data_IF_537754238867
#
_entry.id   IF_537754238867
#
_cell.length_a   1.000
_cell.length_b   1.000
_cell.length_c   1.000
_cell.angle_alpha   90.00
_cell.angle_beta   90.00
_cell.angle_gamma   90.00
#
_symmetry.space_group_name_H-M   'P 1'
#
loop_
_entity.id
_entity.type
_entity.pdbx_description
1 polymer ?
#
# COMPACT_ATOMS: atom_id res chain seq x y z
N UNK A 1 14.35 -6.70 7.99
CA UNK A 1 12.94 -7.23 8.56
C UNK A 1 12.29 -6.95 9.37
N UNK A 2 12.83 -6.70 10.74
CA UNK A 2 12.34 -6.35 11.89
C UNK A 2 11.72 -4.99 11.92
N UNK A 3 12.95 -4.33 11.72
CA UNK A 3 12.80 -2.77 11.64
C UNK A 3 11.18 -2.05 10.57
N UNK A 4 11.26 -2.86 9.32
CA UNK A 4 9.97 -2.72 8.91
C UNK A 4 9.14 -3.19 9.45
N UNK A 5 8.93 -4.15 10.17
CA UNK A 5 7.62 -4.50 11.02
C UNK A 5 8.03 -3.78 12.03
N UNK A 6 8.44 -3.17 12.61
CA UNK A 6 8.47 -1.82 13.87
C UNK A 6 7.75 -0.69 13.23
N UNK A 7 8.61 -0.44 12.09
CA UNK A 7 7.62 0.81 11.23
C UNK A 7 6.33 0.62 10.86
N UNK A 8 6.22 -0.48 10.46
CA UNK A 8 4.78 -0.44 9.83
C UNK A 8 3.93 -0.60 10.82
N UNK A 9 4.07 -1.88 11.70
CA UNK A 9 3.42 -1.90 12.95
C UNK A 9 2.38 -0.72 13.58
N UNK A 10 3.47 0.48 13.59
CA UNK A 10 3.64 1.56 14.42
C UNK A 10 2.69 2.93 13.41
N UNK A 11 2.34 2.28 12.21
CA UNK A 11 1.97 3.26 11.19
C UNK A 11 0.32 2.71 11.36
N UNK A 12 -0.59 3.69 11.55
CA UNK A 12 -2.29 3.43 11.57
C UNK A 12 -3.22 3.32 10.64
N UNK A 13 -2.32 2.75 9.55
CA UNK A 13 -3.33 2.16 8.79
C UNK A 13 -4.30 0.91 9.30
N UNK A 14 -5.26 1.12 8.95
CA UNK A 14 -5.98 -0.51 8.78
C UNK A 14 -6.01 -1.34 7.70
N UNK A 15 -4.87 -2.06 8.11
CA UNK A 15 -4.72 -4.00 7.42
C UNK A 15 -5.44 -4.47 7.15
N UNK A 16 -5.60 -5.19 6.53
CA UNK A 16 -6.63 -6.48 6.26
C UNK A 16 -5.83 -7.65 5.67
N UNK A 17 -5.49 -8.23 6.61
CA UNK A 17 -5.32 -9.58 5.42
C UNK A 17 -5.86 -10.79 5.49
N UNK A 18 -5.22 -11.53 3.96
CA UNK A 18 -6.54 -12.42 3.26
C UNK A 18 -6.68 -12.18 1.97
N UNK A 19 -7.53 -13.28 0.95
CA UNK A 19 -7.32 -13.38 -0.14
C UNK A 19 -6.38 -13.31 -1.07
N UNK A 20 -5.92 -12.59 -2.36
CA UNK A 20 -4.88 -13.34 -3.53
C UNK A 20 -4.74 -12.18 -4.13
N UNK A 21 -4.66 -10.27 -3.53
CA UNK A 21 -3.97 -9.46 -3.92
C UNK A 21 -3.76 -8.47 -3.06
N UNK A 22 -2.35 -7.48 -3.31
CA UNK A 22 -2.37 -6.81 -2.22
C UNK A 22 -3.44 -5.16 -3.71
N UNK A 23 -3.50 -4.34 -2.28
CA UNK A 23 -4.13 -3.05 -2.79
C UNK A 23 -4.44 -2.16 -1.76
N UNK A 24 -4.53 -0.61 -2.16
CA UNK A 24 -5.12 0.12 -1.10
C UNK A 24 -6.31 0.24 -1.69
N UNK A 25 -7.14 0.30 -0.65
CA UNK A 25 -9.09 0.78 -1.07
C UNK A 25 -9.32 2.20 -0.69
N UNK A 26 -8.92 3.10 -1.37
CA UNK A 26 -9.75 4.47 -0.96
C UNK A 26 -10.97 4.63 -0.41
N UNK A 27 -11.63 3.97 -0.59
CA UNK A 27 -13.27 4.12 0.06
C UNK A 27 -13.18 3.35 1.42
N UNK A 28 -12.74 2.59 1.83
CA UNK A 28 -12.71 2.53 3.42
C UNK A 28 -11.65 2.42 3.80
N UNK A 29 -10.75 3.37 3.41
CA UNK A 29 -9.28 3.68 3.87
C UNK A 29 -8.68 2.70 4.85
N UNK A 30 -8.28 1.67 3.85
CA UNK A 30 -7.84 0.20 4.59
C UNK A 30 -6.81 -0.03 3.21
N UNK A 31 -6.00 -1.09 3.76
CA UNK A 31 -4.99 -1.74 2.61
C UNK A 31 -5.29 -3.15 2.84
N UNK A 32 -5.31 -4.06 1.83
CA UNK A 32 -5.46 -5.01 1.80
C UNK A 32 -4.25 -6.19 1.34
N UNK A 33 -3.74 -6.83 1.93
CA UNK A 33 -2.38 -7.85 1.51
C UNK A 33 -2.64 -9.48 1.42
N UNK A 34 -2.41 -9.99 0.56
CA UNK A 34 -2.11 -11.72 1.00
C UNK A 34 -1.55 -11.73 2.38
N UNK A 35 -1.21 -13.22 2.86
CA UNK A 35 -0.78 -13.15 3.97
C UNK A 35 0.58 -13.32 3.69
N UNK A 36 1.83 -12.99 4.86
CA UNK A 36 2.96 -13.20 4.07
C UNK A 36 3.35 -14.59 3.96
N UNK A 37 2.53 -16.16 4.37
CA UNK A 37 3.12 -17.02 3.44
C UNK A 37 2.48 -17.63 2.00
N UNK A 38 1.74 -16.42 1.49
CA UNK A 38 1.53 -16.63 -0.05
C UNK A 38 2.62 -15.63 -0.33
N UNK A 39 3.54 -15.35 0.23
CA UNK A 39 4.92 -14.47 -0.34
C UNK A 39 5.83 -15.59 -0.32
N UNK A 40 7.46 -15.26 -1.77
CA UNK A 40 8.26 -16.08 -1.75
C UNK A 40 9.31 -15.54 -0.24
N UNK A 41 9.02 -14.34 -0.39
CA UNK A 41 10.27 -13.78 0.91
C UNK A 41 9.31 -12.98 1.88
N UNK A 42 10.12 -13.06 3.02
CA UNK A 42 9.36 -11.71 3.95
C UNK A 42 9.62 -10.35 3.39
N UNK A 43 10.69 -10.09 2.80
CA UNK A 43 11.18 -8.65 1.85
C UNK A 43 10.41 -8.54 0.81
N UNK A 44 9.72 -9.57 0.28
CA UNK A 44 8.36 -9.00 -1.13
C UNK A 44 7.56 -8.85 0.07
N UNK A 45 6.71 -9.36 0.86
CA UNK A 45 5.45 -8.67 1.95
C UNK A 45 5.92 -7.48 2.42
N UNK A 46 6.86 -7.18 3.01
CA UNK A 46 7.25 -6.03 3.87
C UNK A 46 7.37 -4.48 2.41
N UNK A 47 7.74 -5.18 1.25
CA UNK A 47 8.18 -4.10 -0.06
C UNK A 47 6.65 -3.54 -0.55
N UNK A 48 5.34 -4.73 -0.43
CA UNK A 48 4.52 -4.67 -1.07
C UNK A 48 3.52 -4.13 -0.02
N UNK A 49 3.73 -4.14 1.42
CA UNK A 49 2.97 -3.27 2.16
C UNK A 49 3.38 -1.94 2.55
N UNK A 50 4.68 -1.57 2.51
CA UNK A 50 5.02 -0.42 1.97
C UNK A 50 4.55 0.47 0.89
N UNK A 51 4.32 -0.17 -0.15
CA UNK A 51 4.07 0.33 -1.70
C UNK A 51 2.61 0.78 -1.50
N UNK A 52 1.68 -0.27 -0.96
CA UNK A 52 0.34 0.02 -0.07
C UNK A 52 0.16 0.72 0.67
N UNK A 53 0.95 1.35 1.97
CA UNK A 53 0.78 1.95 2.58
C UNK A 53 1.46 3.78 1.97
N UNK A 54 1.98 3.92 0.97
CA UNK A 54 2.47 5.13 0.62
C UNK A 54 1.43 5.33 -0.58
N UNK A 55 0.15 4.44 -1.29
CA UNK A 55 -0.66 4.61 -1.37
C UNK A 55 -1.77 5.16 -0.48
N UNK A 56 -2.02 4.47 0.72
CA UNK A 56 -2.52 4.97 1.43
C UNK A 56 -2.39 6.41 2.10
N UNK A 57 -0.84 6.59 2.10
CA UNK A 57 -1.01 8.48 2.30
C UNK A 57 -1.93 9.23 1.50
N UNK A 58 -2.04 8.70 0.50
CA UNK A 58 -3.07 9.78 -0.42
C UNK A 58 -3.89 10.19 0.02
N UNK A 59 -4.54 9.65 0.76
CA UNK A 59 -6.36 10.01 1.42
C UNK A 59 -6.76 10.93 1.29
N UNK A 60 -7.85 11.49 1.23
CA UNK A 60 -8.61 13.20 1.46
C UNK A 60 -8.24 13.89 2.66
N UNK A 61 -7.51 13.24 3.92
CA UNK A 61 -7.86 13.19 5.22
C UNK A 61 -6.24 13.42 5.61
N UNK A 62 -5.17 12.85 4.67
CA UNK A 62 -3.91 12.87 4.84
C UNK A 62 -3.10 13.96 3.78
N UNK A 63 -2.91 13.46 2.70
CA UNK A 63 -1.81 13.87 1.51
C UNK A 63 -2.71 14.61 0.69
N UNK A 64 -4.20 13.95 0.48
CA UNK A 64 -5.21 14.75 -0.44
C UNK A 64 -4.97 14.51 -1.91
N UNK A 65 -4.11 13.16 -2.08
CA UNK A 65 -3.42 13.48 -3.86
C UNK A 65 -4.67 12.63 -4.33
N UNK A 66 -4.26 12.75 -5.52
CA UNK A 66 -6.10 12.30 -7.05
C UNK A 66 -5.58 10.67 -6.63
N UNK A 67 -6.46 9.96 -6.56
CA UNK A 67 -6.55 8.35 -6.23
C UNK A 67 -7.49 8.28 -7.62
N UNK A 68 -7.73 9.24 -8.27
CA UNK A 68 -9.14 8.85 -9.30
C UNK A 68 -8.77 8.32 -10.57
N UNK A 69 -7.79 7.97 -10.97
CA UNK A 69 -6.93 7.24 -11.91
C UNK A 69 -7.58 5.84 -11.79
N UNK A 70 -7.43 5.23 -13.17
CA UNK A 70 -7.36 3.99 -13.32
C UNK A 70 -6.68 3.32 -14.33
N UNK A 71 -6.40 2.17 -14.11
CA UNK A 71 -5.09 1.69 -14.86
C UNK A 71 -4.63 2.06 -16.67
N UNK A 72 -4.12 2.52 -16.92
CA UNK A 72 -3.80 3.09 -18.38
C UNK A 72 -3.66 4.63 -18.45
N UNK A 73 -4.44 5.13 -17.46
CA UNK A 73 -4.40 6.37 -17.35
C UNK A 73 -2.90 6.76 -16.95
N UNK A 74 -2.78 8.47 -17.47
CA UNK A 74 -1.33 9.11 -16.87
C UNK A 74 -1.63 9.72 -15.26
N UNK A 75 -2.54 9.83 -14.92
CA UNK A 75 -3.18 10.07 -13.61
C UNK A 75 -2.83 8.83 -12.41
N UNK A 76 -3.37 7.81 -13.16
CA UNK A 76 -2.35 6.31 -12.17
C UNK A 76 -0.93 6.17 -12.12
N UNK A 77 -0.79 6.17 -13.50
CA UNK A 77 0.80 6.05 -13.71
C UNK A 77 1.59 6.83 -12.55
N UNK A 78 1.67 7.68 -12.71
CA UNK A 78 1.71 8.95 -11.66
C UNK A 78 1.87 9.02 -10.27
N UNK A 79 0.67 8.26 -9.88
CA UNK A 79 0.50 8.03 -8.35
C UNK A 79 1.45 6.69 -8.08
N UNK A 80 1.65 5.28 -9.33
CA UNK A 80 2.29 4.03 -9.00
C UNK A 80 3.77 4.46 -8.91
N UNK A 81 4.45 5.74 -9.65
CA UNK A 81 5.30 6.57 -9.57
C UNK A 81 5.89 6.62 -8.28
N UNK A 82 4.54 7.69 -7.82
CA UNK A 82 4.93 8.04 -6.18
C UNK A 82 4.86 6.83 -4.80
N UNK A 83 3.74 6.06 -5.69
CA UNK A 83 4.07 4.85 -4.29
C UNK A 83 5.73 3.87 -4.76
N UNK A 84 6.42 3.87 -5.71
CA UNK A 84 7.45 2.86 -5.89
C UNK A 84 8.48 3.45 -5.34
N UNK A 85 8.62 5.24 -5.90
CA UNK A 85 9.51 6.03 -5.30
C UNK A 85 9.56 5.83 -3.49
N UNK A 86 8.49 6.03 -2.96
CA UNK A 86 8.24 6.34 -1.81
C UNK A 86 8.56 4.90 -0.61
N UNK A 87 8.24 3.67 -0.93
CA UNK A 87 8.23 2.45 -0.68
C UNK A 87 9.84 2.01 -0.38
#
# INVERSE_FOLDING_TARGET
IDAAEQYLAAVTATVIEGGDRAYYRPATDSIHLPTLAQFDTAAHYYATRAHETIHWTGHTDRLNRDLTGRFGDDAYAAEELVAELGA
#
